data_IF_703219188114
#
_entry.id   IF_703219188114
#
_cell.length_a   1.000
_cell.length_b   1.000
_cell.length_c   1.000
_cell.angle_alpha   90.00
_cell.angle_beta   90.00
_cell.angle_gamma   90.00
#
_symmetry.space_group_name_H-M   'P 1'
#
loop_
_entity.id
_entity.type
_entity.pdbx_description
1 polymer ?
#
# COMPACT_ATOMS: atom_id res chain seq x y z
N UNK A 1 -2.58 -14.70 1.71
CA UNK A 1 -1.96 -14.42 0.79
C UNK A 1 -0.92 -15.25 0.55
N UNK A 2 -1.00 -15.81 -0.74
CA UNK A 2 -0.11 -16.90 -1.10
C UNK A 2 1.47 -17.18 -1.25
N UNK A 3 2.22 -16.00 -0.36
CA UNK A 3 3.96 -15.69 -0.63
C UNK A 3 4.33 -17.37 0.00
N UNK A 4 3.97 -18.07 -0.57
CA UNK A 4 4.84 -19.60 -0.24
C UNK A 4 4.53 -20.17 -1.73
N UNK A 5 3.77 -19.37 -2.68
CA UNK A 5 3.69 -20.30 -4.01
C UNK A 5 5.57 -20.37 -4.38
N UNK A 6 5.94 -21.43 -5.92
CA UNK A 6 6.73 -21.67 -6.39
C UNK A 6 6.23 -21.48 -7.57
N UNK A 7 4.92 -21.00 -8.07
CA UNK A 7 5.24 -20.76 -9.24
C UNK A 7 4.15 -19.50 -9.56
N UNK A 8 5.86 -18.81 -9.74
CA UNK A 8 5.02 -17.23 -9.97
C UNK A 8 4.53 -16.34 -11.19
N UNK A 9 4.75 -16.87 -12.32
CA UNK A 9 4.40 -17.19 -13.56
C UNK A 9 2.72 -17.52 -13.95
N UNK A 10 2.55 -18.23 -13.13
CA UNK A 10 0.77 -18.52 -12.89
C UNK A 10 -0.30 -18.03 -12.05
N UNK A 11 0.37 -18.19 -10.88
CA UNK A 11 -0.56 -17.53 -9.75
C UNK A 11 -0.04 -16.06 -9.25
N UNK A 12 0.83 -15.55 -10.08
CA UNK A 12 0.96 -14.01 -9.53
C UNK A 12 1.02 -13.04 -10.63
N UNK A 13 1.76 -13.57 -11.54
CA UNK A 13 1.72 -12.60 -12.69
C UNK A 13 0.82 -12.81 -13.81
N UNK A 14 0.23 -13.92 -14.41
CA UNK A 14 -0.54 -14.03 -15.23
C UNK A 14 -2.18 -13.37 -15.00
N UNK A 15 -2.02 -14.01 -13.25
CA UNK A 15 -3.63 -14.02 -12.76
C UNK A 15 -3.56 -11.88 -12.46
N UNK A 16 -2.71 -11.57 -12.08
CA UNK A 16 -2.77 -10.22 -12.02
C UNK A 16 -2.70 -9.47 -13.35
N UNK A 17 -2.13 -9.17 -14.59
CA UNK A 17 -2.09 -8.80 -15.71
C UNK A 17 -3.45 -9.10 -16.24
N UNK A 18 -3.63 -10.85 -16.40
CA UNK A 18 -4.81 -10.87 -16.92
C UNK A 18 -6.70 -10.74 -16.23
N UNK A 19 -5.98 -10.33 -15.02
CA UNK A 19 -7.64 -10.32 -14.23
C UNK A 19 -7.76 -9.16 -14.50
N UNK A 20 -7.11 -8.15 -14.49
CA UNK A 20 -7.08 -6.93 -14.80
C UNK A 20 -7.29 -6.15 -15.70
N UNK A 21 -6.84 -6.84 -17.02
CA UNK A 21 -6.78 -6.59 -18.38
C UNK A 21 -8.11 -6.61 -19.00
N UNK A 22 -8.94 -8.46 -18.37
CA UNK A 22 -10.08 -8.91 -18.70
C UNK A 22 -11.10 -8.33 -18.19
N UNK A 23 -11.30 -7.66 -17.11
CA UNK A 23 -12.10 -6.52 -16.52
C UNK A 23 -12.67 -5.61 -16.87
N UNK A 24 -11.23 -4.94 -17.88
CA UNK A 24 -11.60 -3.75 -18.52
C UNK A 24 -12.16 -3.86 -20.01
N UNK A 25 -11.30 -5.24 -20.52
CA UNK A 25 -12.20 -5.65 -21.69
C UNK A 25 -13.46 -5.92 -21.89
N UNK A 26 -13.96 -6.73 -20.60
CA UNK A 26 -15.82 -6.90 -20.29
C UNK A 26 -16.11 -5.66 -20.37
N UNK A 27 -15.82 -4.74 -19.36
CA UNK A 27 -16.24 -3.56 -19.42
C UNK A 27 -16.53 -3.22 -20.83
N UNK A 28 -15.27 -2.91 -21.40
CA UNK A 28 -15.96 -2.45 -23.17
C UNK A 28 -16.58 -3.09 -23.32
N UNK A 29 -16.63 -3.95 -23.57
CA UNK A 29 -18.07 -5.03 -24.02
C UNK A 29 -18.98 -5.03 -23.88
N UNK A 30 -19.36 -4.36 -22.40
CA UNK A 30 -20.86 -4.34 -22.24
C UNK A 30 -21.90 -3.35 -22.60
N UNK A 31 -22.82 -4.13 -22.42
CA UNK A 31 -23.94 -2.85 -22.75
C UNK A 31 -24.10 -1.77 -21.79
N UNK A 32 -23.33 -1.79 -20.54
CA UNK A 32 -23.67 -0.72 -19.45
C UNK A 32 -22.59 0.45 -19.74
N UNK A 33 -23.60 1.61 -18.80
CA UNK A 33 -22.90 3.10 -19.18
C UNK A 33 -21.60 2.77 -18.06
N UNK A 34 -20.77 2.41 -18.06
CA UNK A 34 -19.65 2.19 -17.01
C UNK A 34 -18.66 3.31 -17.85
N UNK A 35 -18.80 4.54 -16.98
CA UNK A 35 -17.85 5.18 -17.15
C UNK A 35 -16.56 5.75 -16.40
N UNK A 36 -16.23 5.38 -15.11
CA UNK A 36 -15.03 5.21 -14.15
C UNK A 36 -15.05 3.85 -13.82
N UNK A 37 -13.73 3.19 -13.55
CA UNK A 37 -13.31 2.19 -12.97
C UNK A 37 -11.87 2.61 -11.97
N UNK A 38 -11.71 2.81 -10.65
CA UNK A 38 -11.15 2.51 -9.78
C UNK A 38 -9.95 1.67 -9.47
N UNK A 39 -8.52 1.83 -9.73
CA UNK A 39 -7.84 0.28 -9.17
C UNK A 39 -7.30 0.22 -8.19
N UNK A 40 -7.22 -0.43 -7.32
CA UNK A 40 -6.96 -0.52 -5.85
C UNK A 40 -5.08 -1.12 -6.42
N UNK A 41 -4.35 -0.60 -6.84
CA UNK A 41 -2.73 -0.89 -7.08
C UNK A 41 -2.39 -0.93 -5.97
N UNK A 42 -0.75 -0.61 -5.86
CA UNK A 42 0.12 -0.37 -4.66
C UNK A 42 0.90 0.59 -4.69
N UNK A 43 1.73 1.07 -3.67
CA UNK A 43 2.98 1.80 -3.47
C UNK A 43 4.20 0.65 -3.89
N UNK A 44 3.99 -0.32 -4.33
CA UNK A 44 4.72 -1.18 -4.80
C UNK A 44 5.12 -1.45 -6.22
N UNK A 45 4.07 -0.48 -6.94
CA UNK A 45 4.09 -0.31 -8.29
C UNK A 45 4.97 0.72 -8.57
N UNK A 46 5.45 1.74 -7.63
CA UNK A 46 5.92 2.97 -7.70
C UNK A 46 7.51 2.92 -7.32
N UNK A 47 7.58 1.99 -5.73
CA UNK A 47 9.01 1.68 -5.60
C UNK A 47 9.98 1.20 -6.60
N UNK A 48 11.12 1.52 -6.04
CA UNK A 48 12.45 0.88 -6.32
C UNK A 48 13.02 -0.55 -4.98
N UNK A 49 12.34 -1.76 -5.33
CA UNK A 49 12.45 -2.40 -3.84
C UNK A 49 14.40 -2.94 -3.67
N UNK A 50 15.06 -2.59 -5.23
CA UNK A 50 16.35 -2.85 -4.89
C UNK A 50 17.44 -1.96 -4.69
N UNK A 51 16.91 -0.55 -4.25
CA UNK A 51 17.66 0.42 -3.80
C UNK A 51 17.64 0.43 -2.06
N UNK A 52 16.74 -0.76 -1.42
CA UNK A 52 16.25 -0.49 -0.36
C UNK A 52 16.02 1.03 0.95
N UNK A 53 16.73 1.50 1.46
CA UNK A 53 16.00 2.88 2.70
C UNK A 53 16.70 3.98 1.46
N UNK A 54 15.83 4.50 1.07
CA UNK A 54 16.97 5.96 -0.10
C UNK A 54 16.36 7.39 0.72
N UNK A 55 16.94 7.83 2.18
CA UNK A 55 16.70 9.16 2.62
C UNK A 55 16.83 10.43 1.76
N UNK A 56 16.16 10.88 2.21
CA UNK A 56 16.27 12.41 1.08
C UNK A 56 15.34 12.15 -0.24
N UNK A 57 15.40 10.53 -0.92
CA UNK A 57 14.62 10.20 -2.70
C UNK A 57 13.62 10.67 -2.19
N UNK A 58 12.76 11.70 -3.45
CA UNK A 58 11.10 11.99 -3.62
C UNK A 58 10.60 10.87 -4.64
N UNK A 59 9.58 9.79 -4.23
CA UNK A 59 8.99 8.91 -5.32
C UNK A 59 7.79 9.86 -5.80
N UNK A 60 7.51 9.53 -6.48
CA UNK A 60 6.48 10.55 -7.32
C UNK A 60 5.55 9.38 -8.02
N UNK A 61 4.07 9.93 -8.07
CA UNK A 61 3.06 9.12 -8.46
C UNK A 61 3.24 8.73 -10.09
N UNK A 62 4.17 9.39 -11.10
CA UNK A 62 4.61 9.42 -12.36
C UNK A 62 5.55 8.14 -12.65
N UNK A 63 5.99 7.79 -11.47
CA UNK A 63 7.07 6.86 -11.19
C UNK A 63 6.85 5.54 -11.57
N UNK A 64 7.55 4.30 -11.99
CA UNK A 64 6.97 2.96 -12.30
C UNK A 64 8.39 2.46 -11.28
N UNK A 65 8.25 1.45 -10.65
CA UNK A 65 9.23 0.45 -10.01
C UNK A 65 9.68 -0.40 -11.59
N UNK A 66 11.51 -0.03 -11.20
CA UNK A 66 11.97 -0.48 -12.78
C UNK A 66 11.94 -1.82 -12.98
N UNK A 67 11.78 -3.04 -11.90
CA UNK A 67 11.96 -4.24 -11.72
C UNK A 67 11.01 -4.96 -13.08
N UNK A 68 11.44 -5.71 -13.66
CA UNK A 68 11.18 -5.83 -14.77
C UNK A 68 10.74 -7.51 -14.65
N UNK A 69 9.39 -7.78 -15.06
CA UNK A 69 8.81 -9.43 -14.88
C UNK A 69 10.04 -10.76 -14.79
N UNK A 70 11.05 -10.12 -15.58
CA UNK A 70 11.81 -11.47 -15.92
C UNK A 70 12.91 -11.20 -15.14
N UNK A 71 13.52 -10.24 -14.54
CA UNK A 71 14.38 -9.98 -13.43
C UNK A 71 13.72 -10.49 -12.15
N UNK A 72 12.56 -10.57 -11.80
CA UNK A 72 11.69 -10.65 -11.02
C UNK A 72 11.48 -11.92 -10.85
N UNK A 73 11.39 -12.70 -11.86
CA UNK A 73 11.41 -14.20 -11.87
C UNK A 73 12.41 -14.84 -11.53
N UNK A 74 13.65 -14.34 -12.58
CA UNK A 74 14.82 -14.90 -12.02
C UNK A 74 15.58 -14.72 -10.65
N UNK A 75 15.23 -13.70 -10.23
CA UNK A 75 16.26 -13.31 -8.59
C UNK A 75 15.42 -14.44 -7.51
N UNK A 76 14.36 -15.21 -8.13
CA UNK A 76 14.22 -16.42 -7.16
C UNK A 76 13.43 -16.00 -5.33
N UNK A 77 13.22 -14.32 -5.61
CA UNK A 77 12.73 -13.69 -4.07
C UNK A 77 11.66 -13.14 -4.04
N UNK A 78 10.82 -14.01 -3.37
CA UNK A 78 9.40 -13.81 -3.08
C UNK A 78 9.26 -12.88 -2.89
N UNK A 79 9.90 -11.68 -2.27
CA UNK A 79 9.37 -10.09 -2.16
C UNK A 79 8.99 -9.65 -3.64
N UNK A 80 10.33 -9.94 -4.32
CA UNK A 80 10.31 -9.10 -5.99
C UNK A 80 9.22 -9.62 -6.70
N UNK A 81 9.04 -11.20 -6.40
CA UNK A 81 7.59 -11.48 -7.25
C UNK A 81 6.67 -11.68 -6.41
N UNK A 82 6.38 -10.72 -5.55
CA UNK A 82 4.99 -10.38 -4.97
C UNK A 82 4.77 -8.97 -5.38
N UNK A 83 5.92 -8.13 -5.27
CA UNK A 83 5.91 -6.42 -5.62
C UNK A 83 5.38 -6.21 -7.58
N UNK A 84 6.11 -6.96 -7.82
CA UNK A 84 6.68 -6.73 -9.46
C UNK A 84 5.25 -7.10 -10.34
N UNK A 85 4.24 -7.78 -10.38
CA UNK A 85 2.88 -8.26 -10.69
C UNK A 85 2.04 -6.85 -10.17
N UNK A 86 2.29 -5.84 -9.22
CA UNK A 86 1.78 -4.63 -9.33
C UNK A 86 1.73 -3.49 -9.83
N UNK A 87 3.01 -3.88 -10.52
CA UNK A 87 3.92 -2.51 -11.33
C UNK A 87 3.34 -3.48 -12.86
N UNK A 88 3.44 -4.58 -13.16
CA UNK A 88 3.03 -4.71 -14.77
C UNK A 88 1.60 -4.86 -14.65
N UNK A 89 0.87 -4.95 -13.78
CA UNK A 89 -0.42 -4.97 -14.14
C UNK A 89 -1.53 -3.46 -14.24
N UNK A 90 -0.80 -2.71 -13.38
CA UNK A 90 -0.90 -1.34 -13.45
C UNK A 90 -0.74 -0.70 -15.01
N UNK A 91 0.50 -0.85 -15.01
CA UNK A 91 0.89 -0.52 -16.17
C UNK A 91 0.08 -0.98 -17.42
N UNK A 92 -0.14 -2.40 -17.59
CA UNK A 92 -1.22 -3.09 -18.10
C UNK A 92 -2.44 -2.32 -18.57
N UNK A 93 -2.93 -1.98 -17.29
CA UNK A 93 -4.40 -1.42 -17.49
C UNK A 93 -4.17 0.10 -18.20
N UNK A 94 -3.48 0.65 -17.84
CA UNK A 94 -3.06 1.95 -18.73
C UNK A 94 -2.66 2.15 -20.04
N UNK A 95 -1.91 1.11 -20.49
CA UNK A 95 -1.73 0.58 -21.91
C UNK A 95 -3.34 -0.26 -22.72
N UNK A 96 -3.62 -0.98 -21.87
CA UNK A 96 -5.06 -0.82 -22.31
C UNK A 96 -6.15 0.40 -22.48
N UNK A 97 -6.21 1.05 -21.77
CA UNK A 97 -7.39 2.68 -21.68
C UNK A 97 -6.34 3.05 -22.95
N UNK A 98 -4.96 3.30 -23.35
CA UNK A 98 -4.47 4.12 -23.83
C UNK A 98 -4.86 3.66 -25.21
N UNK A 99 -4.18 2.73 -25.54
CA UNK A 99 -4.90 1.69 -26.96
C UNK A 99 -6.26 1.71 -27.78
N UNK A 100 -6.80 1.09 -26.48
CA UNK A 100 -8.08 1.01 -26.88
C UNK A 100 -9.32 1.84 -26.94
N UNK A 101 -9.15 3.21 -26.59
CA UNK A 101 -9.70 4.23 -26.14
C UNK A 101 -11.11 4.01 -25.25
N UNK A 102 -11.48 3.10 -24.15
CA UNK A 102 -12.49 3.09 -24.14
C UNK A 102 -13.43 4.21 -24.00
N UNK A 103 -14.61 4.33 -23.60
CA UNK A 103 -15.41 5.04 -23.03
C UNK A 103 -15.58 5.50 -21.55
N UNK A 104 -15.13 4.66 -20.83
CA UNK A 104 -14.68 4.79 -19.43
C UNK A 104 -13.41 5.35 -19.15
N UNK A 105 -13.22 6.13 -17.90
CA UNK A 105 -11.39 6.50 -17.45
C UNK A 105 -11.30 5.19 -16.35
N UNK A 106 -9.73 5.24 -15.93
CA UNK A 106 -8.87 5.06 -14.79
C UNK A 106 -8.64 5.36 -14.45
N UNK A 107 -8.45 5.51 -12.79
CA UNK A 107 -7.76 5.66 -11.88
C UNK A 107 -6.87 4.59 -11.09
N UNK A 108 -5.63 4.90 -11.07
CA UNK A 108 -4.71 4.07 -9.58
C UNK A 108 -4.39 4.77 -8.06
N UNK A 109 -5.36 4.19 -7.30
CA UNK A 109 -4.69 4.13 -6.08
C UNK A 109 -3.15 3.64 -5.72
N UNK A 110 -2.67 3.87 -4.85
CA UNK A 110 -1.49 3.31 -4.69
C UNK A 110 -0.76 3.19 -3.27
N UNK A 111 -1.85 2.48 -2.45
CA UNK A 111 -1.55 2.62 -0.90
C UNK A 111 -0.33 1.82 -0.57
N UNK A 112 0.21 2.40 0.57
CA UNK A 112 1.29 1.75 0.88
C UNK A 112 1.14 0.03 2.23
N UNK A 113 1.40 0.44 3.80
CA UNK A 113 0.73 -0.60 4.14
C UNK A 113 -0.91 -0.10 4.55
N UNK A 114 -1.54 -0.82 4.70
CA UNK A 114 -2.98 -0.22 5.61
C UNK A 114 -3.55 -1.02 6.55
N UNK A 115 -3.52 -0.11 7.88
CA UNK A 115 -4.04 -0.28 8.99
C UNK A 115 -5.41 -0.12 9.04
N UNK A 116 -5.91 -1.15 10.04
CA UNK A 116 -7.39 -0.59 10.56
C UNK A 116 -7.37 -1.93 11.70
N UNK A 117 -8.81 -1.45 12.44
CA UNK A 117 -9.44 -2.59 13.18
C UNK A 117 -10.07 -3.67 12.11
N UNK A 118 -10.19 -4.93 12.06
CA UNK A 118 -10.80 -5.62 11.69
C UNK A 118 -11.90 -5.58 11.49
N UNK A 119 -13.03 -5.22 10.61
CA UNK A 119 -14.07 -5.05 10.27
C UNK A 119 -15.47 -7.02 10.12
N UNK A 120 -14.42 -7.28 9.83
CA UNK A 120 -15.10 -8.74 8.99
C UNK A 120 -14.67 -10.07 9.66
N UNK A 121 -15.18 -11.19 9.84
CA UNK A 121 -14.74 -12.42 10.64
C UNK A 121 -13.85 -12.87 9.85
N UNK A 122 -12.50 -12.71 10.78
CA UNK A 122 -11.30 -13.53 10.54
C UNK A 122 -11.71 -15.08 11.16
N UNK A 123 -12.04 -16.58 10.37
CA UNK A 123 -11.60 -17.11 11.17
C UNK A 123 -10.12 -17.99 11.71
N UNK A 124 -9.65 -17.08 11.36
CA UNK A 124 -7.68 -17.58 12.15
C UNK A 124 -6.76 -17.03 12.40
N UNK A 125 -5.74 -16.83 11.86
CA UNK A 125 -4.63 -16.18 11.76
C UNK A 125 -3.95 -16.08 10.29
N UNK A 126 -4.27 -17.13 9.80
CA UNK A 126 -4.21 -17.47 8.27
C UNK A 126 -4.99 -16.50 7.23
N UNK A 127 -6.22 -16.11 7.55
CA UNK A 127 -6.89 -15.11 7.25
C UNK A 127 -6.41 -13.91 6.91
N UNK A 128 -5.36 -12.99 8.25
CA UNK A 128 -5.18 -11.87 7.88
C UNK A 128 -4.55 -11.27 6.65
N UNK A 129 -4.16 -10.36 6.53
CA UNK A 129 -4.07 -9.44 5.03
C UNK A 129 -2.21 -9.31 6.15
N UNK A 130 -1.34 -9.11 4.91
CA UNK A 130 -0.15 -8.72 4.85
C UNK A 130 0.00 -7.57 5.88
N UNK A 131 -0.40 -6.44 5.93
CA UNK A 131 0.03 -5.20 6.75
C UNK A 131 -0.73 -5.64 8.16
N UNK A 132 -1.95 -6.73 8.45
CA UNK A 132 -2.32 -7.16 9.76
C UNK A 132 -1.69 -7.71 10.57
N UNK A 133 -0.94 -8.83 9.33
CA UNK A 133 0.23 -9.63 9.72
C UNK A 133 1.34 -9.40 10.37
N UNK A 134 2.09 -8.20 9.59
CA UNK A 134 2.61 -7.66 9.97
C UNK A 134 3.25 -7.09 11.48
N UNK A 135 1.56 -6.36 11.88
CA UNK A 135 1.32 -5.75 12.84
C UNK A 135 1.02 -7.26 14.15
N UNK A 136 0.22 -8.16 13.77
CA UNK A 136 -0.09 -9.59 14.48
C UNK A 136 1.40 -10.05 15.41
N UNK A 137 2.16 -10.65 14.12
CA UNK A 137 3.71 -10.75 14.91
C UNK A 137 4.15 -10.56 15.33
N UNK A 138 3.98 -9.22 16.12
CA UNK A 138 4.75 -8.45 16.93
C UNK A 138 3.80 -8.98 18.51
N UNK A 139 2.95 -9.48 18.56
CA UNK A 139 2.51 -9.49 19.85
C UNK A 139 2.13 -10.93 20.17
N UNK A 140 1.41 -11.52 18.85
CA UNK A 140 1.71 -12.85 19.36
C UNK A 140 2.41 -14.04 19.87
N UNK A 141 3.82 -13.52 20.18
CA UNK A 141 5.24 -13.81 20.46
C UNK A 141 6.09 -14.98 19.47
N UNK A 142 5.58 -15.26 18.35
CA UNK A 142 6.54 -15.04 17.15
C UNK A 142 7.42 -14.27 16.61
N UNK A 143 7.58 -13.36 17.35
CA UNK A 143 9.52 -12.15 17.07
C UNK A 143 9.89 -12.42 18.29
N UNK A 144 10.62 -12.68 18.27
CA UNK A 144 11.69 -12.43 19.17
C UNK A 144 12.63 -11.19 19.72
N UNK A 145 12.84 -10.30 18.52
CA UNK A 145 13.01 -8.88 18.50
C UNK A 145 11.90 -8.01 17.47
N UNK A 146 11.95 -6.87 17.49
CA UNK A 146 11.20 -6.14 16.61
C UNK A 146 11.77 -6.07 14.93
N UNK A 147 11.55 -7.00 14.04
CA UNK A 147 11.90 -6.97 12.87
C UNK A 147 12.26 -5.91 12.08
N UNK A 148 12.71 -6.01 11.02
CA UNK A 148 13.03 -4.62 10.12
C UNK A 148 12.04 -4.62 9.47
N UNK A 149 11.73 -2.63 9.15
CA UNK A 149 10.19 -2.58 7.72
C UNK A 149 10.86 -2.53 6.76
N UNK A 150 9.70 -2.49 5.86
CA UNK A 150 10.03 -2.54 4.47
C UNK A 150 10.24 -1.53 3.95
N UNK A 151 9.17 -0.65 4.67
CA UNK A 151 8.71 0.25 3.72
C UNK A 151 8.10 1.55 5.19
N UNK A 152 8.01 2.55 5.35
CA UNK A 152 7.60 3.35 6.21
C UNK A 152 6.56 3.99 6.39
N UNK A 153 5.70 3.98 5.17
CA UNK A 153 4.28 4.79 5.22
C UNK A 153 3.16 3.41 5.25
N UNK A 154 2.62 4.30 5.84
CA UNK A 154 1.39 3.87 5.80
C UNK A 154 -0.15 4.42 5.51
N UNK A 155 -1.80 4.16 5.29
CA UNK A 155 -2.54 4.20 5.39
C UNK A 155 -3.68 3.85 6.37
N UNK A 156 -4.44 4.51 6.68
CA UNK A 156 -6.02 4.08 7.96
C UNK A 156 -6.68 3.66 6.18
N UNK A 157 -7.82 2.83 6.47
CA UNK A 157 -8.18 1.86 5.82
C UNK A 157 -9.39 3.23 5.33
N UNK A 158 -9.81 4.06 6.33
CA UNK A 158 -11.27 5.15 6.09
C UNK A 158 -10.52 5.83 5.02
N UNK A 159 -9.36 6.41 5.53
CA UNK A 159 -9.03 7.47 4.21
C UNK A 159 -8.64 6.58 2.21
N UNK A 160 -8.21 5.40 2.75
CA UNK A 160 -8.04 4.92 1.72
C UNK A 160 -9.25 4.54 1.18
N UNK A 161 -10.50 3.99 2.15
CA UNK A 161 -11.71 4.23 1.30
C UNK A 161 -12.59 5.09 0.62
N UNK A 162 -12.16 6.41 1.28
CA UNK A 162 -12.54 7.65 1.15
C UNK A 162 -11.92 8.26 -0.65
N UNK A 163 -10.66 7.83 -0.07
CA UNK A 163 -9.80 7.80 -1.12
C UNK A 163 -10.48 7.20 -3.10
N UNK A 164 -11.46 6.42 -2.87
CA UNK A 164 -11.69 5.36 -3.68
C UNK A 164 -12.76 6.12 -4.40
N UNK A 165 -13.86 6.79 -3.27
CA UNK A 165 -15.13 7.21 -3.40
C UNK A 165 -14.67 8.49 -4.35
N UNK A 166 -13.64 9.62 -3.78
CA UNK A 166 -13.46 10.82 -4.71
C UNK A 166 -12.34 10.09 -5.56
N UNK A 167 -11.73 9.36 -6.15
CA UNK A 167 -11.14 9.07 -7.51
C UNK A 167 -12.21 8.43 -8.38
N UNK A 168 -13.66 7.85 -8.18
CA UNK A 168 -14.92 7.62 -8.71
C UNK A 168 -15.76 9.01 -9.10
N UNK A 169 -15.91 9.67 -8.19
CA UNK A 169 -16.57 11.14 -8.35
C UNK A 169 -16.16 11.74 -8.88
N UNK A 170 -14.76 12.40 -8.87
CA UNK A 170 -13.81 13.28 -9.42
C UNK A 170 -13.92 13.52 -10.67
N UNK A 171 -13.95 14.25 -11.71
CA UNK A 171 -13.49 14.07 -12.97
C UNK A 171 -11.79 14.37 -12.94
N UNK A 172 -11.64 15.03 -12.49
CA UNK A 172 -10.08 15.20 -12.49
C UNK A 172 -9.16 14.22 -11.87
N UNK A 173 -9.87 12.77 -11.67
CA UNK A 173 -9.46 11.66 -10.70
C UNK A 173 -8.94 10.70 -12.12
N UNK A 174 -9.86 11.20 -13.51
CA UNK A 174 -9.54 10.66 -14.69
C UNK A 174 -8.39 10.19 -14.92
N UNK A 175 -7.67 8.76 -15.66
CA UNK A 175 -6.58 8.20 -15.89
C UNK A 175 -5.19 8.71 -15.18
N UNK A 176 -5.05 9.61 -14.00
CA UNK A 176 -4.81 9.29 -13.04
C UNK A 176 -4.10 8.42 -12.16
N UNK A 177 -3.04 8.37 -11.43
CA UNK A 177 -2.29 7.63 -10.29
C UNK A 177 -2.05 8.56 -8.81
N UNK A 178 -2.95 7.77 -7.75
CA UNK A 178 -1.92 8.63 -6.68
C UNK A 178 -1.68 7.53 -5.88
N UNK A 179 -0.39 8.28 -5.09
CA UNK A 179 0.24 8.09 -3.85
C UNK A 179 -1.06 8.18 -2.82
N UNK A 180 -1.93 7.18 -1.76
CA UNK A 180 -2.62 7.10 -0.78
C UNK A 180 -1.61 7.40 0.29
N UNK A 181 -1.05 8.21 1.03
CA UNK A 181 -0.15 7.94 1.94
C UNK A 181 -0.21 8.75 3.09
N UNK A 182 -0.22 8.67 4.84
CA UNK A 182 -0.46 9.32 5.53
C UNK A 182 0.73 9.59 6.08
N UNK A 183 1.45 8.99 7.03
CA UNK A 183 2.53 9.07 7.76
C UNK A 183 3.90 8.19 7.92
N UNK A 184 5.22 8.46 8.27
CA UNK A 184 6.07 7.45 8.59
C UNK A 184 5.45 6.71 9.49
N UNK A 185 6.10 5.29 9.65
CA UNK A 185 5.75 4.85 10.90
C UNK A 185 6.79 3.66 10.73
N UNK A 186 6.77 2.87 12.55
CA UNK A 186 8.08 1.70 12.57
C UNK A 186 7.23 1.08 13.76
N UNK A 187 7.93 -0.37 13.35
CA UNK A 187 6.93 -1.18 14.24
C UNK A 187 7.65 -1.31 15.91
N UNK A 188 8.46 -0.16 16.18
CA UNK A 188 8.87 -0.02 17.14
C UNK A 188 7.76 0.71 18.06
N UNK A 189 7.05 1.90 17.34
CA UNK A 189 6.12 2.32 17.91
C UNK A 189 4.68 1.48 18.11
N UNK A 190 4.58 0.61 16.96
CA UNK A 190 3.76 -0.35 17.42
C UNK A 190 3.77 -1.42 18.56
N UNK A 191 5.20 -1.56 18.93
CA UNK A 191 5.52 -2.42 20.05
C UNK A 191 5.54 -1.73 21.40
N UNK A 192 5.73 -0.16 21.24
CA UNK A 192 5.73 0.48 22.24
C UNK A 192 4.10 0.71 22.42
N UNK A 193 2.84 0.73 21.79
CA UNK A 193 2.19 1.10 21.93
C UNK A 193 0.89 -0.22 22.88
N UNK A 194 1.42 -1.76 22.80
CA UNK A 194 0.94 -2.61 22.56
C UNK A 194 0.95 -2.71 24.46
N UNK A 195 2.57 -2.78 24.71
CA UNK A 195 2.86 -3.19 26.27
C UNK A 195 2.86 -2.48 27.15
N UNK A 196 3.02 -1.09 27.30
CA UNK A 196 2.87 -0.16 27.73
C UNK A 196 1.39 0.53 28.26
N UNK A 197 0.94 0.41 26.81
CA UNK A 197 -1.32 1.03 27.20
C UNK A 197 -1.04 -0.62 27.41
N UNK A 198 -1.35 -1.75 27.65
CA UNK A 198 -1.71 -2.48 28.52
C UNK A 198 -1.86 -2.93 29.82
N UNK A 199 -0.36 -2.38 30.31
CA UNK A 199 0.14 -2.38 31.92
C UNK A 199 0.32 -1.22 33.04
N UNK A 200 0.15 -0.38 31.72
CA UNK A 200 0.46 0.64 32.86
C UNK A 200 -0.77 2.00 32.35
N UNK A 201 -1.95 1.29 31.43
CA UNK A 201 -2.62 2.36 31.21
C UNK A 201 -1.84 3.68 30.27
N UNK A 202 -1.14 3.82 29.46
CA UNK A 202 -0.32 4.74 29.02
C UNK A 202 -0.67 5.38 27.09
N UNK A 203 -1.85 6.62 27.48
CA UNK A 203 -2.00 7.19 25.83
C UNK A 203 -1.30 7.92 25.54
N UNK A 204 -0.20 7.14 24.43
CA UNK A 204 0.94 8.28 23.90
C UNK A 204 -0.05 9.54 23.11
N UNK A 205 0.72 10.46 23.89
CA UNK A 205 0.45 11.66 22.66
C UNK A 205 1.09 11.50 21.67
N UNK A 206 0.13 12.13 20.67
CA UNK A 206 0.72 12.17 18.76
C UNK A 206 1.68 12.83 19.09
N UNK A 207 2.82 12.84 17.70
CA UNK A 207 3.94 13.28 17.60
C UNK A 207 3.50 14.69 17.34
N UNK A 208 3.05 15.86 16.99
CA UNK A 208 2.40 16.88 16.65
C UNK A 208 2.25 17.78 17.99
N UNK A 209 1.64 16.92 18.80
CA UNK A 209 0.84 17.64 20.33
C UNK A 209 2.25 17.31 21.08
N UNK A 210 2.86 16.47 21.09
CA UNK A 210 4.44 16.41 21.58
C UNK A 210 5.87 17.64 21.18
N UNK A 211 5.38 17.49 19.79
CA UNK A 211 6.52 18.86 19.24
C UNK A 211 5.96 20.22 19.62
N UNK A 212 4.65 20.29 19.88
CA UNK A 212 4.08 22.07 19.62
C UNK A 212 4.24 22.16 21.11
N UNK A 213 4.18 21.24 22.02
CA UNK A 213 4.72 21.80 23.50
C UNK A 213 6.10 21.64 23.71
N UNK A 214 6.35 20.73 23.29
CA UNK A 214 8.52 20.91 23.06
C UNK A 214 8.83 22.20 22.75
N UNK A 215 7.92 22.83 21.84
CA UNK A 215 8.78 23.90 20.67
C UNK A 215 8.12 25.17 21.72
N UNK A 216 6.78 24.92 22.54
CA UNK A 216 6.08 26.47 23.51
C UNK A 216 7.15 26.30 24.58
N UNK A 217 7.88 25.23 25.48
CA UNK A 217 8.70 25.59 26.14
C UNK A 217 9.97 25.99 25.78
N UNK A 218 10.44 25.55 24.57
CA UNK A 218 11.72 26.07 24.33
C UNK A 218 11.73 27.54 23.91
N UNK A 219 10.43 27.92 23.29
CA UNK A 219 10.25 29.72 22.98
C UNK A 219 10.27 30.05 24.52
N UNK A 220 9.73 29.57 25.27
CA UNK A 220 9.53 30.14 26.99
C UNK A 220 10.98 30.93 27.48
N UNK A 221 11.97 29.89 27.26
CA UNK A 221 13.39 29.93 28.10
C UNK A 221 13.99 31.01 26.90
N UNK A 222 13.96 30.54 25.19
CA UNK A 222 14.30 31.92 24.84
C UNK A 222 13.96 33.08 25.38
N UNK A 223 12.86 33.39 25.82
CA UNK A 223 12.41 35.00 26.32
C UNK A 223 12.57 35.28 28.07
N UNK A 224 13.36 34.51 28.43
CA UNK A 224 13.97 34.60 30.13
C UNK A 224 15.65 34.85 29.78
#
# INVERSE_FOLDING_TARGET
>A
MQLGTTDFETQLFRLAVGGTVSLLEAIQNSDTNISRVVITSSIASILDPLQGQRPGYVYTENGFSPVTKEAAMESGNAALAYLTPKTVSEKAAFDYVGKNKPKFTISALCPPFIYSPLIHHVGGTGGLSTSSNGIYRLFNGSEQEVPPIAFFYYVDVHDLAEAHVQAFEKPAAANQRYMITASAYSYQHICDTTKANKDLGVEYRSFENTIVDAVNSLQQIDKA
#
